data_IF_566610390931
#
_entry.id   IF_566610390931
#
_cell.length_a   1.000
_cell.length_b   1.000
_cell.length_c   1.000
_cell.angle_alpha   90.00
_cell.angle_beta   90.00
_cell.angle_gamma   90.00
#
_symmetry.space_group_name_H-M   'P 1'
#
loop_
_entity.id
_entity.type
_entity.pdbx_description
1 polymer ?
#
# COMPACT_ATOMS: atom_id res chain seq x y z
N UNK A 1 5.42 5.31 9.28
CA UNK A 1 5.11 6.91 9.80
C UNK A 1 6.22 7.44 10.56
N UNK A 2 7.46 8.36 10.17
CA UNK A 2 8.34 9.12 10.65
C UNK A 2 7.68 9.96 11.78
N UNK A 3 7.25 10.58 11.36
CA UNK A 3 6.13 11.89 12.64
C UNK A 3 5.82 10.53 13.77
N UNK A 4 5.50 9.32 14.00
CA UNK A 4 5.16 8.81 15.21
C UNK A 4 6.55 8.77 15.80
N UNK A 5 7.63 8.59 15.30
CA UNK A 5 8.94 8.26 16.01
C UNK A 5 8.96 9.89 16.88
N UNK A 6 8.93 11.11 16.02
CA UNK A 6 8.64 12.38 16.56
C UNK A 6 8.18 12.48 17.47
N UNK A 7 6.91 12.38 17.82
CA UNK A 7 5.68 12.23 19.22
C UNK A 7 5.82 11.69 19.64
N UNK A 8 6.64 10.50 19.34
CA UNK A 8 7.19 9.30 20.65
C UNK A 8 8.38 9.63 21.32
N UNK A 9 9.34 10.88 20.85
CA UNK A 9 10.11 11.49 21.66
C UNK A 9 10.85 10.56 21.29
N UNK A 10 11.33 9.91 19.92
CA UNK A 10 12.50 9.14 18.97
C UNK A 10 13.08 9.77 18.20
N UNK A 11 13.69 11.00 18.35
CA UNK A 11 13.69 11.97 16.80
C UNK A 11 14.93 10.84 16.03
N UNK A 12 15.69 10.54 17.00
CA UNK A 12 16.96 9.35 16.35
C UNK A 12 16.36 8.10 15.56
N UNK A 13 14.96 8.02 15.61
CA UNK A 13 14.55 7.04 14.85
C UNK A 13 13.83 7.15 13.62
N UNK A 14 13.53 8.55 13.23
CA UNK A 14 13.08 9.52 12.23
C UNK A 14 14.24 8.53 11.16
N UNK A 15 14.64 8.62 10.59
CA UNK A 15 15.66 8.18 9.73
C UNK A 15 15.16 6.51 9.36
N UNK A 16 15.72 5.60 10.62
CA UNK A 16 15.02 4.32 10.31
C UNK A 16 13.53 4.40 10.26
N UNK A 17 12.49 5.16 10.72
CA UNK A 17 11.22 4.82 9.95
C UNK A 17 11.12 5.25 8.35
N UNK A 18 11.81 6.84 8.05
CA UNK A 18 11.82 6.98 6.90
C UNK A 18 12.32 5.52 6.05
N UNK A 19 13.24 4.85 6.08
CA UNK A 19 13.85 3.81 5.56
C UNK A 19 13.03 2.54 5.45
N UNK A 20 12.30 2.52 6.25
CA UNK A 20 11.36 1.14 6.82
C UNK A 20 9.85 1.44 5.82
N UNK A 21 9.65 3.00 5.46
CA UNK A 21 8.42 3.19 4.59
C UNK A 21 8.82 3.28 3.12
N UNK A 22 10.03 3.68 2.83
CA UNK A 22 10.42 3.72 1.63
C UNK A 22 11.45 2.96 1.19
N UNK A 23 11.80 2.03 -0.08
CA UNK A 23 10.62 1.94 -1.08
C UNK A 23 9.23 1.52 -1.25
N UNK A 24 8.75 0.31 -0.15
CA UNK A 24 7.93 -0.75 0.07
C UNK A 24 6.66 -0.01 0.16
N UNK A 25 6.39 0.33 1.40
CA UNK A 25 5.33 1.28 1.56
C UNK A 25 4.46 2.57 0.73
N UNK A 26 5.30 3.04 0.21
CA UNK A 26 5.32 4.19 -0.85
C UNK A 26 5.14 3.60 -2.26
N UNK A 27 5.79 2.98 -2.59
CA UNK A 27 5.55 1.73 -3.52
C UNK A 27 4.10 1.35 -3.75
N UNK A 28 3.57 0.63 -2.80
CA UNK A 28 2.35 -0.15 -2.32
C UNK A 28 1.11 1.08 -2.09
N UNK A 29 1.55 2.41 -1.92
CA UNK A 29 0.73 3.57 -1.67
C UNK A 29 0.12 3.69 -3.12
N UNK A 30 1.12 4.33 -3.91
CA UNK A 30 0.87 4.30 -5.40
C UNK A 30 0.14 3.50 -6.14
N UNK A 31 0.33 2.36 -5.84
CA UNK A 31 0.25 0.72 -6.69
C UNK A 31 -1.40 0.79 -6.21
N UNK A 32 -1.61 0.81 -5.58
CA UNK A 32 -3.35 1.01 -4.85
C UNK A 32 -3.91 2.00 -4.99
N UNK A 33 -3.12 3.42 -4.84
CA UNK A 33 -4.05 4.63 -5.65
C UNK A 33 -4.47 4.52 -6.98
N UNK A 34 -3.55 4.08 -7.83
CA UNK A 34 -3.18 3.41 -9.43
C UNK A 34 -5.01 2.20 -9.50
N UNK A 35 -4.75 1.72 -8.33
CA UNK A 35 -6.08 0.78 -8.45
C UNK A 35 -7.24 1.01 -8.63
N UNK A 36 -7.75 2.13 -7.63
CA UNK A 36 -8.87 2.58 -7.64
C UNK A 36 -8.75 3.63 -8.86
N UNK A 37 -8.31 4.33 -9.13
CA UNK A 37 -8.08 5.44 -10.82
C UNK A 37 -8.15 4.79 -11.49
N UNK A 38 -8.67 3.58 -11.98
CA UNK A 38 -8.20 2.18 -13.45
C UNK A 38 -9.21 3.28 -14.71
N UNK A 39 -10.53 3.60 -14.08
CA UNK A 39 -11.79 3.74 -14.96
C UNK A 39 -11.11 5.41 -15.52
N UNK A 40 -11.24 5.84 -14.29
CA UNK A 40 -11.00 7.64 -14.47
C UNK A 40 -9.17 7.94 -14.85
N UNK A 41 -8.24 7.33 -15.02
CA UNK A 41 -7.36 7.04 -15.93
C UNK A 41 -7.56 6.60 -17.02
N UNK A 42 -8.01 5.37 -17.55
CA UNK A 42 -8.19 5.33 -18.61
C UNK A 42 -9.02 6.52 -19.79
N UNK A 43 -10.11 6.99 -18.56
CA UNK A 43 -10.93 7.83 -19.54
C UNK A 43 -10.07 8.94 -20.33
N UNK A 44 -9.00 9.43 -19.31
CA UNK A 44 -8.04 10.67 -19.26
C UNK A 44 -6.83 10.65 -19.97
N UNK A 45 -6.96 9.23 -20.75
CA UNK A 45 -5.32 8.59 -21.45
C UNK A 45 -4.29 8.49 -20.77
N UNK A 46 -4.28 8.28 -19.20
CA UNK A 46 -3.31 9.05 -17.74
C UNK A 46 -2.52 7.30 -18.20
N UNK A 47 -1.16 7.34 -17.39
CA UNK A 47 -0.77 6.60 -17.50
C UNK A 47 -0.80 5.76 -16.02
N UNK A 48 -1.87 4.28 -15.99
CA UNK A 48 -1.78 3.79 -14.89
C UNK A 48 -0.58 2.63 -14.21
N UNK A 49 -0.09 2.49 -13.04
CA UNK A 49 0.50 1.37 -13.16
C UNK A 49 -0.25 -0.42 -12.69
N UNK A 50 -1.11 0.27 -12.63
CA UNK A 50 -1.56 -1.40 -12.48
C UNK A 50 -1.68 -2.24 -13.21
N UNK A 51 -2.08 -1.61 -15.03
CA UNK A 51 -2.28 -2.17 -16.21
C UNK A 51 -0.87 -2.55 -16.70
N UNK A 52 -0.12 -1.86 -16.47
CA UNK A 52 1.37 -2.85 -16.21
C UNK A 52 1.74 -4.12 -16.20
N UNK A 53 0.99 -4.67 -15.33
CA UNK A 53 1.27 -6.00 -14.45
C UNK A 53 0.08 -6.37 -15.90
N UNK A 54 -0.46 -6.47 -16.30
CA UNK A 54 -1.11 -7.67 -17.41
C UNK A 54 -1.94 -8.55 -16.78
N UNK A 55 -2.82 -8.54 -15.68
CA UNK A 55 -3.49 -9.42 -15.34
C UNK A 55 -3.15 -9.75 -13.55
N UNK A 56 -4.46 -10.45 -13.40
CA UNK A 56 -4.64 -10.55 -11.42
C UNK A 56 -3.56 -11.08 -11.02
N UNK A 57 -3.32 -12.12 -11.10
CA UNK A 57 -2.20 -12.95 -10.65
C UNK A 57 -1.10 -12.36 -10.35
N UNK A 58 -0.57 -11.55 -11.82
CA UNK A 58 0.88 -10.46 -11.19
C UNK A 58 0.46 -9.50 -10.41
N UNK A 59 -0.47 -8.68 -10.24
CA UNK A 59 -1.02 -7.59 -9.98
C UNK A 59 -0.86 -8.67 -7.81
N UNK A 60 -1.78 -9.43 -8.16
CA UNK A 60 -1.83 -10.28 -6.59
C UNK A 60 -0.52 -10.17 -5.94
N UNK A 61 0.48 -11.24 -7.05
CA UNK A 61 1.78 -11.04 -6.64
C UNK A 61 2.71 -10.25 -5.69
N UNK A 62 2.60 -8.66 -6.66
CA UNK A 62 2.92 -7.77 -6.48
C UNK A 62 2.83 -6.74 -5.51
N UNK A 63 1.27 -7.06 -5.00
CA UNK A 63 0.74 -6.90 -3.76
C UNK A 63 1.53 -7.53 -2.55
N UNK A 64 1.52 -8.92 -2.66
CA UNK A 64 1.90 -9.69 -1.42
C UNK A 64 3.50 -9.13 -1.44
N UNK A 65 3.93 -9.25 -2.38
CA UNK A 65 5.41 -8.82 -2.18
C UNK A 65 5.69 -7.55 -1.57
N UNK A 66 5.42 -6.34 -1.79
CA UNK A 66 5.36 -5.01 -1.37
C UNK A 66 5.03 -5.33 0.25
N UNK A 67 3.78 -5.80 0.20
CA UNK A 67 3.31 -5.96 2.12
C UNK A 67 4.04 -6.48 2.49
N UNK A 68 4.79 -7.84 2.02
CA UNK A 68 5.64 -9.12 2.90
C UNK A 68 7.06 -7.99 3.24
N UNK A 69 7.58 -7.42 2.12
CA UNK A 69 8.76 -6.22 2.22
C UNK A 69 8.42 -5.14 2.84
N UNK A 70 7.49 -4.22 3.18
CA UNK A 70 7.04 -3.22 4.07
C UNK A 70 7.38 -3.87 5.71
N UNK A 71 6.52 -4.92 6.31
CA UNK A 71 6.34 -5.53 6.64
C UNK A 71 7.90 -5.83 7.71
N UNK A 72 8.31 -6.73 6.84
CA UNK A 72 9.89 -6.91 7.16
C UNK A 72 10.76 -5.82 7.50
N UNK A 73 10.62 -5.11 7.10
CA UNK A 73 11.43 -3.67 7.13
C UNK A 73 11.20 -2.70 8.51
N UNK A 74 9.82 -3.10 8.71
CA UNK A 74 9.49 -2.76 10.37
C UNK A 74 10.23 -3.44 11.70
N UNK A 75 10.94 -4.92 11.04
CA UNK A 75 11.88 -4.89 12.07
C UNK A 75 12.69 -4.34 12.81
N UNK A 76 13.39 -3.48 11.98
CA UNK A 76 14.23 -2.44 12.57
C UNK A 76 13.68 -0.79 13.51
N UNK A 77 12.84 -1.42 13.67
CA UNK A 77 12.26 0.10 14.47
C UNK A 77 11.93 -0.04 15.86
N UNK A 78 12.17 0.66 16.58
CA UNK A 78 11.53 0.16 18.14
C UNK A 78 10.28 -0.09 18.53
N UNK A 79 9.46 0.18 17.90
CA UNK A 79 7.99 -0.42 18.02
C UNK A 79 6.83 -0.49 16.57
N UNK A 80 6.99 -2.08 16.62
CA UNK A 80 6.62 -2.11 14.87
C UNK A 80 5.16 -2.05 14.99
N UNK A 81 4.31 -1.49 15.98
CA UNK A 81 2.91 -2.02 15.51
C UNK A 81 1.83 -0.77 15.48
N UNK A 82 2.57 0.53 15.81
CA UNK A 82 1.77 1.62 14.78
C UNK A 82 1.96 2.05 13.25
N UNK A 83 3.41 1.68 12.58
CA UNK A 83 3.29 1.39 11.37
C UNK A 83 2.88 0.16 10.47
N UNK A 84 2.73 -1.38 11.44
CA UNK A 84 1.73 -2.21 11.03
C UNK A 84 -0.01 -1.81 11.05
N UNK A 85 -0.33 -0.94 11.95
CA UNK A 85 -1.12 -0.24 12.02
C UNK A 85 -1.83 0.24 10.58
N UNK A 86 -0.65 1.58 10.31
CA UNK A 86 -1.07 2.31 9.21
C UNK A 86 -0.79 1.40 7.66
N UNK A 87 -0.13 0.32 8.04
CA UNK A 87 0.11 -0.36 6.85
C UNK A 87 -1.44 -0.68 6.36
N UNK A 88 -2.16 -1.88 7.38
CA UNK A 88 -3.39 -2.42 7.31
C UNK A 88 -4.63 -1.43 7.22
N UNK A 89 -4.73 -0.05 7.56
CA UNK A 89 -5.20 1.46 7.17
C UNK A 89 -5.49 1.55 5.79
N UNK A 90 -4.61 1.79 5.30
CA UNK A 90 -3.84 2.47 4.31
C UNK A 90 -4.71 1.05 3.23
N UNK A 91 -4.28 -0.03 3.07
CA UNK A 91 -4.63 -1.11 2.32
C UNK A 91 -6.42 -1.41 2.35
N UNK A 92 -6.69 -1.22 3.67
CA UNK A 92 -8.54 -1.10 3.42
C UNK A 92 -8.89 -0.01 2.95
N UNK A 93 -8.55 1.27 3.69
CA UNK A 93 -9.02 2.18 3.01
C UNK A 93 -9.27 1.92 1.12
N UNK A 94 -8.02 2.06 0.63
CA UNK A 94 -8.38 2.03 -1.21
C UNK A 94 -8.53 0.73 -1.48
N UNK A 95 -8.96 -0.46 -0.77
CA UNK A 95 -9.86 -2.06 -1.41
C UNK A 95 -10.79 -1.88 -0.65
N UNK A 96 -11.39 -0.96 -0.11
CA UNK A 96 -12.72 -0.88 0.39
C UNK A 96 -13.30 0.64 0.03
N UNK A 97 -12.60 1.11 -1.21
CA UNK A 97 -12.90 2.31 -1.73
C UNK A 97 -14.40 2.48 -2.55
N UNK A 98 -15.20 3.20 -2.38
CA UNK A 98 -16.37 3.11 -3.42
C UNK A 98 -16.06 3.16 -4.94
N UNK A 99 -15.26 3.69 -4.94
CA UNK A 99 -14.43 3.53 -6.46
C UNK A 99 -14.33 1.65 -7.14
N UNK A 100 -13.79 1.08 -6.51
CA UNK A 100 -13.61 -0.15 -6.21
C UNK A 100 -15.29 -0.98 -6.66
N UNK A 101 -16.09 -0.76 -5.98
CA UNK A 101 -17.28 -1.07 -6.51
C UNK A 101 -18.12 -0.70 -7.24
N UNK A 102 -17.99 0.43 -8.09
CA UNK A 102 -18.03 1.11 -8.65
C UNK A 102 -17.52 0.67 -10.60
N UNK A 103 -16.36 -0.25 -10.08
CA UNK A 103 -15.79 -0.87 -11.26
C UNK A 103 -16.07 -2.08 -11.30
N UNK A 104 -16.33 -2.58 -10.70
CA UNK A 104 -17.09 -4.08 -10.24
C UNK A 104 -15.60 -5.11 -9.70
N UNK A 105 -14.67 -4.32 -8.93
CA UNK A 105 -13.27 -4.61 -8.45
C UNK A 105 -13.66 -5.02 -7.20
N UNK A 106 -14.77 -5.42 -6.82
CA UNK A 106 -14.67 -6.05 -5.26
C UNK A 106 -14.55 -7.80 -5.14
N UNK A 107 -14.49 -8.42 -5.73
CA UNK A 107 -14.17 -9.77 -5.46
C UNK A 107 -12.49 -9.59 -5.89
N UNK A 108 -11.68 -8.64 -6.73
CA UNK A 108 -10.51 -8.85 -7.10
C UNK A 108 -10.03 -8.00 -5.59
N UNK A 109 -10.53 -7.00 -5.05
CA UNK A 109 -10.09 -6.25 -4.08
C UNK A 109 -10.30 -7.24 -2.46
N UNK A 110 -11.22 -8.36 -2.78
CA UNK A 110 -10.80 -9.01 -1.55
C UNK A 110 -10.15 -10.13 -1.89
N UNK A 111 -9.49 -10.89 -2.70
CA UNK A 111 -8.38 -11.11 -2.85
C UNK A 111 -7.24 -10.92 -2.74
N UNK A 112 -7.11 -9.20 -3.28
CA UNK A 112 -5.66 -8.52 -2.69
C UNK A 112 -5.51 -8.62 -0.99
N UNK A 113 -7.12 -8.39 -0.51
CA UNK A 113 -6.95 -8.38 1.20
C UNK A 113 -6.74 -9.63 1.91
N UNK A 114 -6.87 -10.76 0.84
CA UNK A 114 -6.53 -11.91 1.38
C UNK A 114 -4.58 -12.26 1.58
N UNK A 115 -4.67 -11.48 0.99
CA UNK A 115 -2.75 -12.04 0.68
C UNK A 115 -2.22 -10.78 1.51
N UNK A 116 -2.88 -9.99 2.48
CA UNK A 116 -2.10 -9.05 3.52
C UNK A 116 -2.75 -8.99 5.13
#
# INVERSE_FOLDING_TARGET
APLYELFAGRPDAIGAAYGAHFPAIAALHVLLDSYIDQSEDAEHGELNFVAAYGGDARLRDRVAYLAARAMKSFAALPDRAPHRFVLRVMTLFYLTHPKVYAQGLDRQAASLLSCL
#
